data_IF_851739534226
#
_entry.id   IF_851739534226
#
_cell.length_a   1.000
_cell.length_b   1.000
_cell.length_c   1.000
_cell.angle_alpha   90.00
_cell.angle_beta   90.00
_cell.angle_gamma   90.00
#
_symmetry.space_group_name_H-M   'P 1'
#
loop_
_entity.id
_entity.type
_entity.pdbx_description
1 polymer ?
#
# COMPACT_ATOMS: atom_id res chain seq x y z
N UNK A 1 17.59 15.24 21.84
CA UNK A 1 17.03 16.05 21.12
C UNK A 1 15.94 15.51 19.65
N UNK A 2 15.11 15.69 19.97
CA UNK A 2 13.79 15.66 18.65
C UNK A 2 14.62 16.85 17.78
N UNK A 3 14.36 16.31 16.81
CA UNK A 3 14.56 17.50 15.60
C UNK A 3 13.36 17.89 15.30
N UNK A 4 12.54 19.25 15.78
CA UNK A 4 11.43 19.88 15.77
C UNK A 4 11.68 20.31 14.45
N UNK A 5 10.54 18.92 13.51
CA UNK A 5 10.49 19.29 12.29
C UNK A 5 9.54 20.83 11.65
N UNK A 6 9.95 21.48 11.04
CA UNK A 6 9.39 22.81 10.79
C UNK A 6 7.13 22.45 10.57
N UNK A 7 6.53 23.83 10.98
CA UNK A 7 4.98 23.66 10.64
C UNK A 7 4.43 23.16 9.80
N UNK A 8 5.52 23.42 8.31
CA UNK A 8 5.05 23.68 6.78
C UNK A 8 5.46 22.06 6.65
N UNK A 9 6.07 21.53 7.06
CA UNK A 9 6.16 20.08 7.07
C UNK A 9 5.68 19.28 7.62
N UNK A 10 5.12 19.64 8.88
CA UNK A 10 4.17 18.87 9.37
C UNK A 10 3.08 19.07 8.79
N UNK A 11 2.39 20.03 8.59
CA UNK A 11 0.87 19.99 8.00
C UNK A 11 1.23 19.23 6.55
N UNK A 12 2.25 19.93 6.03
CA UNK A 12 2.45 18.63 4.62
C UNK A 12 2.15 17.16 4.68
N UNK A 13 2.79 16.32 6.04
CA UNK A 13 2.61 15.16 6.72
C UNK A 13 1.14 14.80 7.04
N UNK A 14 0.65 15.94 7.89
CA UNK A 14 -0.98 15.80 8.04
C UNK A 14 -2.06 15.49 6.78
N UNK A 15 -2.03 16.51 5.76
CA UNK A 15 -2.41 16.13 4.63
C UNK A 15 -2.37 14.73 3.88
N UNK A 16 -1.30 14.72 4.11
CA UNK A 16 -1.17 13.76 3.09
C UNK A 16 -1.50 12.40 3.65
N UNK A 17 -1.14 12.23 5.12
CA UNK A 17 -1.84 11.29 5.83
C UNK A 17 -3.51 11.05 5.77
N UNK A 18 -4.20 12.10 5.76
CA UNK A 18 -5.38 12.21 5.75
C UNK A 18 -6.08 11.67 4.40
N UNK A 19 -5.75 11.96 3.40
CA UNK A 19 -5.78 11.57 1.94
C UNK A 19 -5.58 10.10 2.08
N UNK A 20 -4.71 9.63 2.41
CA UNK A 20 -4.29 7.96 2.15
C UNK A 20 -5.20 7.27 3.02
N UNK A 21 -5.79 7.83 4.87
CA UNK A 21 -6.78 7.58 5.21
C UNK A 21 -8.14 7.60 4.60
N UNK A 22 -8.75 8.59 3.66
CA UNK A 22 -10.07 8.83 3.65
C UNK A 22 -10.18 8.04 2.10
N UNK A 23 -9.00 7.74 1.51
CA UNK A 23 -9.37 6.65 0.50
C UNK A 23 -9.38 5.45 0.86
N UNK A 24 -8.68 4.91 1.94
CA UNK A 24 -9.05 3.82 2.79
C UNK A 24 -10.71 3.57 2.93
N UNK A 25 -11.24 4.59 3.44
CA UNK A 25 -12.12 4.36 4.47
C UNK A 25 -13.21 4.46 2.60
N UNK A 26 -13.12 5.33 1.68
CA UNK A 26 -13.71 5.04 0.74
C UNK A 26 -13.63 3.65 0.09
N UNK A 27 -12.45 3.27 -0.02
CA UNK A 27 -12.93 1.95 -0.29
C UNK A 27 -13.30 1.03 0.49
N UNK A 28 -13.34 0.40 2.03
CA UNK A 28 -14.18 -0.20 2.55
C UNK A 28 -15.55 0.49 2.70
N UNK A 29 -15.78 1.23 2.19
CA UNK A 29 -17.60 1.98 2.17
C UNK A 29 -18.06 1.01 1.21
N UNK A 30 -17.04 0.79 -0.11
CA UNK A 30 -17.31 0.49 -1.04
C UNK A 30 -17.15 -1.57 -1.14
N UNK A 31 -17.40 -2.17 -0.07
CA UNK A 31 -17.10 -3.06 0.51
C UNK A 31 -16.30 -3.96 0.36
N UNK A 32 -14.98 -3.31 -0.08
CA UNK A 32 -13.43 -3.90 -0.13
C UNK A 32 -13.20 -4.56 0.77
N UNK A 33 -12.53 -5.97 1.44
CA UNK A 33 -12.13 -6.55 2.26
C UNK A 33 -10.82 -5.58 3.31
N UNK A 34 -10.63 -5.84 4.62
CA UNK A 34 -9.33 -5.94 4.91
C UNK A 34 -8.57 -6.32 4.17
N UNK A 35 -8.45 -7.51 3.22
CA UNK A 35 -7.77 -8.29 2.94
C UNK A 35 -7.10 -7.18 1.87
N UNK A 36 -8.30 -7.22 1.31
CA UNK A 36 -8.00 -6.20 -0.48
C UNK A 36 -7.32 -4.80 -0.35
N UNK A 37 -7.53 -4.46 1.10
CA UNK A 37 -6.81 -2.67 1.43
C UNK A 37 -5.21 -3.21 1.43
N UNK A 38 -5.10 -4.53 2.14
CA UNK A 38 -3.66 -4.97 2.87
C UNK A 38 -2.75 -5.00 1.35
N UNK A 39 -3.25 -6.21 0.53
CA UNK A 39 -3.13 -6.60 -0.81
C UNK A 39 -2.56 -5.19 -1.76
N UNK A 40 -3.53 -4.17 -1.71
CA UNK A 40 -3.34 -3.03 -2.47
C UNK A 40 -1.83 -2.11 -1.84
N UNK A 41 -1.79 -2.13 -0.39
CA UNK A 41 -0.76 -1.44 0.07
C UNK A 41 0.54 -2.57 -0.53
N UNK A 42 0.36 -3.37 -0.49
CA UNK A 42 1.69 -4.15 -0.58
C UNK A 42 2.16 -3.66 -2.15
N UNK A 43 1.15 -4.02 -3.00
CA UNK A 43 0.77 -3.14 -4.35
C UNK A 43 1.58 -1.90 -4.64
N UNK A 44 1.12 -1.11 -3.59
CA UNK A 44 1.49 0.60 -3.35
C UNK A 44 3.02 0.53 -3.12
N UNK A 45 3.61 -0.05 -2.13
CA UNK A 45 4.81 -0.65 -1.81
C UNK A 45 6.20 -0.76 -2.84
N UNK A 46 5.46 -2.11 -3.37
CA UNK A 46 6.33 -2.58 -4.35
C UNK A 46 6.02 -1.36 -5.59
N UNK A 47 5.24 -1.14 -6.09
CA UNK A 47 5.63 -0.09 -7.23
C UNK A 47 6.25 0.71 -6.92
N UNK A 48 6.32 1.75 -5.49
CA UNK A 48 6.92 2.68 -5.11
C UNK A 48 8.54 2.63 -5.33
N UNK A 49 8.95 1.42 -4.88
CA UNK A 49 10.67 1.11 -5.51
C UNK A 49 10.59 0.75 -6.76
N UNK A 50 9.87 0.24 -7.57
CA UNK A 50 9.67 0.03 -9.18
C UNK A 50 9.84 1.50 -9.66
N UNK A 51 9.24 2.58 -9.14
CA UNK A 51 9.06 3.65 -9.54
C UNK A 51 10.11 4.22 -9.80
N UNK A 52 11.18 4.65 -9.21
CA UNK A 52 12.38 4.43 -9.75
C UNK A 52 12.72 4.23 -10.52
N UNK A 53 12.87 2.77 -11.17
CA UNK A 53 13.04 2.27 -12.46
C UNK A 53 12.05 2.45 -13.53
N UNK A 54 11.09 2.68 -13.32
CA UNK A 54 10.10 2.79 -14.36
C UNK A 54 9.96 4.06 -14.62
N UNK A 55 10.29 4.54 -15.94
CA UNK A 55 9.85 5.85 -16.18
C UNK A 55 8.73 5.60 -17.34
N UNK A 56 8.54 5.02 -18.14
CA UNK A 56 7.24 4.66 -18.92
C UNK A 56 5.46 4.52 -18.44
N UNK A 57 4.77 5.41 -18.97
CA UNK A 57 3.55 5.45 -18.57
C UNK A 57 3.13 4.03 -18.55
N UNK A 58 2.80 3.14 -19.90
CA UNK A 58 2.71 2.12 -20.64
C UNK A 58 3.55 0.90 -19.60
N UNK A 59 4.25 0.70 -19.41
CA UNK A 59 5.45 0.01 -18.72
C UNK A 59 4.74 -0.23 -17.14
N UNK A 60 4.55 0.95 -16.40
CA UNK A 60 4.37 1.19 -15.01
C UNK A 60 2.75 0.25 -14.55
N UNK A 61 1.62 0.49 -15.98
CA UNK A 61 0.40 -0.08 -16.21
C UNK A 61 0.65 -1.60 -15.95
N UNK A 62 1.70 -2.04 -16.85
CA UNK A 62 1.91 -3.60 -16.98
C UNK A 62 2.51 -4.49 -15.68
N UNK A 63 3.75 -3.32 -15.12
CA UNK A 63 4.14 -3.65 -13.98
C UNK A 63 3.01 -3.69 -12.81
N UNK A 64 2.13 -2.78 -12.73
CA UNK A 64 1.17 -3.03 -11.54
C UNK A 64 0.13 -3.56 -11.30
N UNK A 65 0.18 -4.37 -12.87
CA UNK A 65 -1.04 -5.65 -13.18
C UNK A 65 -0.22 -7.18 -12.63
N UNK A 66 1.42 -7.01 -13.11
CA UNK A 66 2.45 -7.89 -12.91
C UNK A 66 2.45 -8.42 -10.93
N UNK A 67 2.97 -6.93 -10.70
CA UNK A 67 2.93 -7.34 -9.03
C UNK A 67 1.55 -7.24 -8.25
N UNK A 68 0.23 -7.35 -8.81
CA UNK A 68 -1.10 -7.37 -7.96
C UNK A 68 -1.07 -8.91 -8.14
N UNK A 69 -0.63 -9.59 -9.33
CA UNK A 69 -0.55 -10.85 -9.62
C UNK A 69 0.00 -11.75 -8.72
N UNK A 70 1.42 -11.12 -8.35
CA UNK A 70 1.97 -11.48 -7.43
C UNK A 70 1.72 -11.56 -6.42
N UNK A 71 1.13 -10.58 -6.05
CA UNK A 71 1.02 -10.39 -4.56
C UNK A 71 0.02 -11.37 -4.54
N UNK A 72 -1.46 -11.09 -5.31
CA UNK A 72 -2.05 -12.33 -4.92
C UNK A 72 -2.08 -13.84 -4.93
N UNK A 73 -1.40 -13.81 -5.76
CA UNK A 73 -0.40 -15.83 -5.74
C UNK A 73 -0.11 -15.84 -3.88
N UNK A 74 0.98 -14.93 -3.94
CA UNK A 74 1.96 -14.52 -2.64
C UNK A 74 1.18 -15.02 -1.48
N UNK A 75 -0.09 -14.01 -1.85
CA UNK A 75 -1.10 -14.31 -0.21
C UNK A 75 -1.94 -15.46 -0.23
N UNK A 76 -2.04 -15.93 -1.36
CA UNK A 76 -3.13 -17.61 -1.36
C UNK A 76 -2.07 -18.38 -0.70
N UNK A 77 -0.64 -18.43 -1.47
CA UNK A 77 0.18 -19.30 -1.07
C UNK A 77 0.68 -19.50 0.66
N UNK A 78 0.62 -18.09 0.86
CA UNK A 78 1.05 -18.19 2.28
C UNK A 78 -0.14 -17.67 3.43
N UNK A 79 -1.14 -18.25 3.04
CA UNK A 79 -2.22 -17.51 3.89
C UNK A 79 -2.53 -17.80 5.27
N UNK A 80 -2.61 -19.57 5.59
CA UNK A 80 -2.62 -19.98 6.64
C UNK A 80 -1.13 -19.10 7.51
N UNK A 81 -0.11 -19.02 7.23
CA UNK A 81 0.99 -18.37 8.05
C UNK A 81 0.86 -17.60 8.09
N UNK A 82 0.36 -16.47 7.11
CA UNK A 82 0.37 -14.89 7.67
C UNK A 82 -1.10 -14.46 8.28
N UNK A 83 -2.13 -15.56 8.38
CA UNK A 83 -3.02 -15.49 9.80
C UNK A 83 -2.28 -15.74 11.13
N UNK A 84 -1.50 -16.91 11.02
CA UNK A 84 -0.66 -17.34 12.19
C UNK A 84 -0.31 -16.26 12.77
N UNK A 85 1.00 -15.72 11.89
CA UNK A 85 1.42 -14.53 12.24
C UNK A 85 0.64 -13.46 12.84
N UNK A 86 -0.30 -13.22 12.06
CA UNK A 86 -1.04 -11.99 12.62
C UNK A 86 -1.81 -12.33 14.26
N UNK A 87 -1.91 -13.49 14.34
CA UNK A 87 -2.93 -13.95 15.72
C UNK A 87 -1.97 -14.04 16.92
N UNK A 88 -0.58 -14.17 16.59
CA UNK A 88 0.40 -14.04 17.32
C UNK A 88 1.19 -12.49 17.41
N UNK A 89 0.73 -11.83 17.55
CA UNK A 89 0.86 -10.57 17.42
C UNK A 89 -0.21 -9.71 18.58
#
# INVERSE_FOLDING_TARGET
MEEEISSDLRENIHKNVDKVFDKWLERASKGESIEGIIKSLMVEKVMNVLGAVIRRTVVKKVAKRAVKKTVDRYWEKNRANIQEKIKNL
#
